data_IF_091470596737
#
_entry.id   IF_091470596737
#
_cell.length_a   1.000
_cell.length_b   1.000
_cell.length_c   1.000
_cell.angle_alpha   90.00
_cell.angle_beta   90.00
_cell.angle_gamma   90.00
#
_symmetry.space_group_name_H-M   'P 1'
#
loop_
_entity.id
_entity.type
_entity.pdbx_description
1 polymer ?
#
# COMPACT_ATOMS: atom_id res chain seq x y z
N UNK A 1 -21.98 -25.48 -12.91
CA UNK A 1 -21.09 -23.97 -12.85
C UNK A 1 -20.64 -23.88 -11.34
N UNK A 2 -19.30 -23.83 -11.02
CA UNK A 2 -19.15 -23.07 -9.46
C UNK A 2 -18.36 -22.11 -10.14
N UNK A 3 -19.04 -21.11 -9.78
CA UNK A 3 -18.68 -19.82 -9.22
C UNK A 3 -17.86 -19.05 -8.28
N UNK A 4 -15.89 -19.36 -8.24
CA UNK A 4 -15.39 -18.99 -6.79
C UNK A 4 -15.87 -17.97 -6.37
N UNK A 5 -16.69 -17.72 -5.39
CA UNK A 5 -16.82 -16.42 -4.26
C UNK A 5 -14.81 -16.02 -4.29
N UNK A 6 -14.65 -15.39 -5.10
CA UNK A 6 -13.31 -14.83 -5.14
C UNK A 6 -13.69 -13.45 -4.37
N UNK A 7 -12.82 -13.68 -3.17
CA UNK A 7 -12.61 -12.88 -2.02
C UNK A 7 -12.57 -11.59 -2.71
N UNK A 8 -12.80 -10.08 -2.27
CA UNK A 8 -13.06 -8.94 -2.48
C UNK A 8 -11.33 -8.64 -2.24
N UNK A 9 -10.76 -7.35 -3.42
CA UNK A 9 -9.25 -7.32 -2.73
C UNK A 9 -9.43 -6.85 -1.49
N UNK A 10 -10.10 -5.83 -1.41
CA UNK A 10 -10.69 -5.57 0.28
C UNK A 10 -9.95 -6.37 1.59
N UNK A 11 -10.65 -7.93 1.46
CA UNK A 11 -10.33 -9.02 2.22
C UNK A 11 -9.14 -9.57 1.93
N UNK A 12 -8.96 -9.47 0.62
CA UNK A 12 -7.28 -10.41 0.08
C UNK A 12 -6.64 -8.90 1.11
N UNK A 13 -6.60 -7.73 1.17
CA UNK A 13 -6.15 -6.78 1.40
C UNK A 13 -5.39 -6.88 3.01
N UNK A 14 -6.18 -6.49 3.94
CA UNK A 14 -6.71 -7.03 5.12
C UNK A 14 -6.01 -8.72 5.92
N UNK A 15 -5.94 -9.38 4.88
CA UNK A 15 -5.34 -10.25 5.24
C UNK A 15 -3.70 -10.58 4.83
N UNK A 16 -3.28 -9.99 3.30
CA UNK A 16 -1.82 -9.57 3.30
C UNK A 16 -1.52 -8.63 3.94
N UNK A 17 -2.09 -7.29 4.69
CA UNK A 17 -1.74 -6.39 5.61
C UNK A 17 -1.13 -7.45 7.07
N UNK A 18 -2.08 -7.92 7.38
CA UNK A 18 -1.90 -8.53 8.42
C UNK A 18 -0.46 -9.64 8.30
N UNK A 19 -0.34 -9.98 7.72
CA UNK A 19 1.14 -11.19 7.25
C UNK A 19 2.22 -10.00 6.92
N UNK A 20 2.11 -9.27 6.22
CA UNK A 20 3.61 -8.16 6.41
C UNK A 20 3.60 -7.59 7.43
N UNK A 21 2.83 -7.37 8.48
CA UNK A 21 3.01 -6.98 9.78
C UNK A 21 3.76 -7.98 10.77
N UNK A 22 3.36 -8.98 10.44
CA UNK A 22 3.85 -10.13 11.18
C UNK A 22 5.35 -10.42 10.34
N UNK A 23 5.49 -10.54 9.20
CA UNK A 23 6.48 -10.53 8.90
C UNK A 23 7.74 -9.58 8.82
N UNK A 24 7.10 -7.97 9.18
CA UNK A 24 8.04 -6.91 9.47
C UNK A 24 8.02 -7.06 11.13
N UNK A 25 7.54 -7.40 11.92
CA UNK A 25 7.94 -7.90 13.24
C UNK A 25 9.06 -8.76 13.60
N UNK A 26 8.93 -9.97 12.62
CA UNK A 26 9.30 -11.30 12.78
C UNK A 26 11.25 -10.85 11.98
N UNK A 27 10.90 -9.94 11.16
CA UNK A 27 12.25 -9.56 10.47
C UNK A 27 13.09 -8.55 11.89
N UNK A 28 12.43 -7.59 12.32
CA UNK A 28 13.09 -6.76 13.40
C UNK A 28 13.58 -7.47 14.84
N UNK A 29 12.86 -8.54 14.83
CA UNK A 29 13.37 -9.89 16.15
C UNK A 29 14.17 -10.34 15.65
N UNK A 30 14.53 -10.87 14.29
CA UNK A 30 15.62 -11.49 14.03
C UNK A 30 17.37 -10.26 14.08
N UNK A 31 16.37 -9.51 13.61
CA UNK A 31 18.07 -8.56 13.38
C UNK A 31 18.46 -7.97 14.56
N UNK A 32 17.60 -7.49 16.15
CA UNK A 32 17.56 -7.55 17.59
C UNK A 32 18.66 -8.61 17.88
N UNK A 33 18.42 -10.01 17.99
CA UNK A 33 19.09 -11.31 18.38
C UNK A 33 20.60 -11.16 18.78
N UNK A 34 20.77 -11.24 19.77
CA UNK A 34 22.00 -12.31 20.04
C UNK A 34 21.98 -13.30 20.38
N UNK A 35 21.10 -14.30 19.49
CA UNK A 35 20.76 -15.45 20.16
C UNK A 35 21.07 -16.73 19.97
N UNK A 36 21.69 -17.94 20.34
CA UNK A 36 21.44 -18.92 20.00
C UNK A 36 21.53 -19.86 18.39
N UNK A 37 22.10 -20.18 17.38
CA UNK A 37 22.03 -20.93 15.73
C UNK A 37 20.61 -21.35 16.00
N UNK A 38 19.95 -22.43 17.23
CA UNK A 38 19.30 -23.19 17.21
C UNK A 38 17.93 -22.16 17.29
N UNK A 39 17.44 -21.09 17.44
CA UNK A 39 16.51 -20.88 17.70
C UNK A 39 16.18 -19.18 16.87
N UNK A 40 17.35 -18.95 16.17
CA UNK A 40 17.18 -18.29 14.80
C UNK A 40 17.53 -18.98 13.58
N UNK A 41 17.39 -20.55 13.52
CA UNK A 41 16.82 -21.64 12.43
C UNK A 41 15.20 -21.29 12.61
N UNK A 42 14.89 -21.38 14.04
CA UNK A 42 13.39 -21.47 14.00
C UNK A 42 12.57 -20.32 13.46
N UNK A 43 13.07 -19.30 13.63
CA UNK A 43 12.97 -17.82 13.74
C UNK A 43 12.75 -17.76 11.84
N UNK A 44 13.81 -18.32 11.31
CA UNK A 44 14.40 -17.89 9.89
C UNK A 44 13.44 -19.02 8.61
N UNK A 45 12.94 -20.06 9.59
CA UNK A 45 12.02 -21.24 8.87
C UNK A 45 10.26 -20.85 8.97
N UNK A 46 9.67 -19.80 10.31
CA UNK A 46 8.83 -19.34 10.58
C UNK A 46 8.75 -17.89 9.41
N UNK A 47 9.80 -17.34 9.15
CA UNK A 47 10.21 -15.96 8.10
C UNK A 47 9.76 -16.84 7.06
N UNK A 48 10.09 -17.67 6.35
CA UNK A 48 10.60 -18.21 5.32
C UNK A 48 8.46 -19.01 4.81
N UNK A 49 7.99 -19.54 5.69
CA UNK A 49 6.32 -19.47 5.79
C UNK A 49 5.79 -18.76 5.65
N UNK A 50 6.02 -17.36 6.19
CA UNK A 50 5.54 -16.22 5.99
C UNK A 50 5.73 -15.32 4.83
N UNK A 51 6.52 -16.06 4.40
CA UNK A 51 6.61 -15.15 2.63
C UNK A 51 6.00 -16.29 1.89
N UNK A 52 6.40 -17.53 2.02
CA UNK A 52 4.97 -18.30 1.44
C UNK A 52 3.75 -17.48 1.58
N UNK A 53 3.12 -17.21 2.18
CA UNK A 53 1.71 -16.95 2.41
C UNK A 53 1.26 -16.06 1.62
N UNK A 54 2.38 -14.25 2.27
CA UNK A 54 2.61 -13.66 1.95
C UNK A 54 2.61 -13.70 0.00
N UNK A 55 3.25 -13.79 -0.59
CA UNK A 55 3.51 -14.64 -2.24
C UNK A 55 2.03 -14.77 -2.65
N UNK A 56 1.40 -16.49 -1.90
CA UNK A 56 -0.15 -16.99 -2.02
C UNK A 56 -0.66 -16.13 -2.00
N UNK A 57 -1.40 -15.26 -1.08
CA UNK A 57 -2.46 -13.66 -0.80
C UNK A 57 -2.11 -12.73 -2.22
N UNK A 58 -0.76 -12.32 -2.58
CA UNK A 58 -0.80 -11.20 -3.67
C UNK A 58 -0.69 -11.98 -4.87
N UNK A 59 -0.42 -13.29 -5.51
CA UNK A 59 -0.95 -13.83 -6.17
C UNK A 59 -2.55 -13.82 -6.27
N UNK A 60 -3.34 -13.97 -5.38
CA UNK A 60 -4.41 -14.13 -5.11
C UNK A 60 -5.01 -12.63 -5.53
N UNK A 61 -4.30 -11.51 -5.38
CA UNK A 61 -4.99 -10.36 -5.43
C UNK A 61 -4.82 -9.92 -6.48
N UNK A 62 -3.49 -10.19 -7.60
CA UNK A 62 -3.63 -10.08 -9.04
C UNK A 62 -4.64 -10.79 -9.77
N UNK A 63 -5.26 -12.06 -9.60
CA UNK A 63 -6.30 -12.38 -10.09
C UNK A 63 -7.59 -11.75 -9.79
N UNK A 64 -7.53 -11.33 -8.38
CA UNK A 64 -8.97 -10.25 -8.30
C UNK A 64 -9.52 -9.44 -9.40
N UNK A 65 -10.21 -9.05 -9.20
CA UNK A 65 -10.96 -7.82 -9.67
C UNK A 65 -11.29 -6.57 -9.12
N UNK A 66 -10.69 -5.14 -9.30
CA UNK A 66 -11.24 -4.58 -8.60
C UNK A 66 -12.38 -3.76 -9.10
N UNK A 67 -13.64 -3.85 -8.35
CA UNK A 67 -15.00 -3.42 -8.66
C UNK A 67 -15.45 -2.00 -7.93
N UNK A 68 -14.39 -1.53 -6.76
CA UNK A 68 -14.56 -0.15 -5.80
C UNK A 68 -13.91 0.39 -5.95
N UNK A 69 -13.88 2.06 -5.31
CA UNK A 69 -12.56 2.60 -5.09
C UNK A 69 -12.10 2.30 -4.12
N UNK A 70 -12.34 1.27 -2.85
CA UNK A 70 -11.77 0.47 -1.79
C UNK A 70 -10.34 -0.20 -2.57
N UNK A 71 -11.38 -1.42 -3.33
CA UNK A 71 -10.29 -2.46 -3.89
C UNK A 71 -9.16 -1.51 -4.78
N UNK A 72 -9.18 -0.48 -5.69
CA UNK A 72 -8.52 0.34 -6.27
C UNK A 72 -7.15 0.26 -4.92
N UNK A 73 -7.74 1.21 -3.97
CA UNK A 73 -6.33 2.08 -3.38
C UNK A 73 -6.35 0.61 -2.21
N UNK A 74 -6.86 -0.19 -1.96
CA UNK A 74 -6.19 -1.64 -1.66
C UNK A 74 -5.15 -2.18 -2.51
N UNK A 75 -5.36 -1.74 -3.92
CA UNK A 75 -4.28 -2.32 -4.84
C UNK A 75 -3.27 -1.34 -4.75
N UNK A 76 -3.36 -0.06 -4.90
CA UNK A 76 -2.50 0.95 -4.74
C UNK A 76 -1.48 0.65 -3.41
N UNK A 77 -2.67 0.21 -2.52
CA UNK A 77 -1.49 -0.05 -1.09
C UNK A 77 -0.43 -1.38 -1.15
N UNK A 78 -0.38 -2.17 -1.84
CA UNK A 78 -0.01 -3.30 -2.40
C UNK A 78 1.12 -3.08 -3.48
N UNK A 79 0.90 -2.18 -4.12
CA UNK A 79 1.53 -1.92 -5.04
C UNK A 79 2.64 -0.70 -4.53
N UNK A 80 2.80 -0.19 -3.61
CA UNK A 80 3.82 0.79 -2.90
C UNK A 80 4.65 -0.43 -1.94
N UNK A 81 4.33 -1.69 -1.62
CA UNK A 81 5.26 -2.23 -0.89
C UNK A 81 5.86 -2.96 -1.64
N UNK A 82 4.91 -3.76 -2.86
CA UNK A 82 5.90 -4.79 -3.63
C UNK A 82 6.25 -4.86 -4.95
N UNK A 83 6.35 -3.70 -5.15
CA UNK A 83 5.92 -3.68 -6.92
C UNK A 83 7.26 -2.50 -7.41
N UNK A 84 7.00 -1.24 -6.29
CA UNK A 84 7.78 -0.01 -6.22
C UNK A 84 8.76 0.70 -5.37
N UNK A 85 8.79 -0.24 -4.18
CA UNK A 85 9.31 -0.58 -2.79
C UNK A 85 9.24 1.25 -2.60
N UNK A 86 8.25 1.96 -2.74
CA UNK A 86 8.14 3.22 -2.93
C UNK A 86 7.86 3.72 -1.36
N UNK A 87 7.03 3.08 -0.22
CA UNK A 87 7.02 3.07 0.76
C UNK A 87 7.80 3.38 1.84
N UNK A 88 8.96 1.97 1.04
CA UNK A 88 10.59 2.49 1.75
C UNK A 88 11.41 3.65 1.15
N UNK A 89 11.01 4.23 -0.42
CA UNK A 89 11.49 5.23 -0.54
C UNK A 89 10.99 6.51 -0.13
N UNK A 90 9.65 6.82 -0.15
CA UNK A 90 9.51 7.49 0.56
C UNK A 90 9.78 7.91 2.21
N UNK A 91 9.85 6.87 2.57
CA UNK A 91 10.23 7.15 4.43
C UNK A 91 12.10 7.46 4.18
N UNK A 92 12.89 7.55 2.79
CA UNK A 92 13.88 7.29 3.10
C UNK A 92 14.44 8.97 2.01
N UNK A 93 13.79 9.47 1.33
CA UNK A 93 14.15 10.33 0.50
C UNK A 93 12.85 11.49 1.07
N UNK A 94 11.38 11.35 2.12
CA UNK A 94 10.62 12.35 2.38
C UNK A 94 9.74 11.97 0.97
N UNK A 95 8.41 12.89 1.45
CA UNK A 95 7.63 12.77 0.30
C UNK A 95 7.46 14.03 -0.50
N UNK A 96 8.21 15.21 0.06
CA UNK A 96 8.31 16.07 -1.21
C UNK A 96 9.54 15.67 -2.60
N UNK A 97 9.78 14.56 -2.57
CA UNK A 97 10.71 14.01 -3.58
C UNK A 97 9.58 13.21 -4.77
N UNK A 98 7.96 12.66 -3.93
CA UNK A 98 7.37 12.06 -4.65
C UNK A 98 5.81 13.04 -4.90
N UNK A 99 6.46 14.56 -5.55
CA UNK A 99 5.01 15.31 -5.37
C UNK A 99 3.49 14.71 -6.16
N UNK A 100 3.88 14.34 -6.86
CA UNK A 100 2.59 13.26 -7.72
C UNK A 100 1.67 12.53 -6.94
N UNK A 101 2.83 11.07 -6.11
CA UNK A 101 2.81 9.90 -5.75
C UNK A 101 1.58 10.44 -4.32
N UNK A 102 2.40 11.51 -3.43
CA UNK A 102 1.96 12.37 -2.88
C UNK A 102 0.65 12.87 -2.39
N UNK A 103 0.16 13.42 -3.49
CA UNK A 103 -1.29 14.02 -4.43
C UNK A 103 -2.33 12.87 -4.35
N UNK A 104 -1.84 11.80 -5.15
CA UNK A 104 -2.25 10.73 -5.33
C UNK A 104 -3.01 9.82 -4.08
N UNK A 105 -2.03 9.51 -2.79
CA UNK A 105 -2.11 9.36 -1.79
C UNK A 105 -3.43 10.00 -1.09
N UNK A 106 -3.05 11.42 -0.54
CA UNK A 106 -3.94 12.14 -0.25
C UNK A 106 -5.27 12.50 -0.79
N UNK A 107 -5.53 12.47 -1.95
CA UNK A 107 -6.80 11.74 -2.97
C UNK A 107 -7.72 10.98 -2.43
N UNK A 108 -6.26 9.44 -2.48
CA UNK A 108 -6.94 8.69 -2.01
C UNK A 108 -7.83 8.38 -0.67
N UNK A 109 -7.07 8.92 0.34
CA UNK A 109 -7.51 9.16 1.44
C UNK A 109 -8.32 9.51 1.65
N UNK A 110 -8.56 10.76 0.90
CA UNK A 110 -9.64 11.73 0.78
C UNK A 110 -11.07 10.77 0.36
N UNK A 111 -10.80 9.76 -0.52
CA UNK A 111 -12.18 9.38 -1.27
C UNK A 111 -12.47 8.24 -0.41
N UNK A 112 -11.37 7.58 0.30
CA UNK A 112 -12.13 6.58 1.22
C UNK A 112 -11.79 6.91 3.09
N UNK A 113 -12.00 7.91 3.37
CA UNK A 113 -12.25 7.90 4.98
C UNK A 113 -11.65 7.12 5.90
N UNK A 114 -10.56 6.97 6.40
CA UNK A 114 -10.58 5.82 7.76
C UNK A 114 -9.45 4.42 6.69
N UNK A 115 -9.15 4.42 5.23
CA UNK A 115 -8.51 3.45 4.43
C UNK A 115 -6.55 3.61 5.51
N UNK A 116 -6.48 2.16 5.80
CA UNK A 116 -5.05 2.57 6.65
C UNK A 116 -4.12 1.70 5.21
N UNK A 117 -3.21 3.16 5.28
CA UNK A 117 -1.88 2.74 4.12
C UNK A 117 -1.11 1.88 4.85
N UNK A 118 -0.83 0.27 4.95
CA UNK A 118 0.08 -0.32 6.10
C UNK A 118 1.09 -0.58 5.75
N UNK A 119 1.51 -0.53 4.24
CA UNK A 119 2.61 -0.57 3.73
C UNK A 119 3.36 0.85 4.44
N UNK A 120 2.60 2.36 4.25
CA UNK A 120 2.86 3.76 4.79
C UNK A 120 2.99 3.33 6.06
N UNK A 121 2.72 2.96 6.95
CA UNK A 121 2.46 3.29 8.21
C UNK A 121 3.78 1.99 8.85
N UNK A 122 4.30 1.29 7.99
CA UNK A 122 5.21 -0.34 8.64
C UNK A 122 6.93 1.02 8.13
N UNK A 123 6.98 1.71 7.20
CA UNK A 123 7.76 2.39 7.06
C UNK A 123 8.50 3.59 7.50
N UNK A 124 7.02 4.22 7.30
CA UNK A 124 7.16 5.81 7.99
C UNK A 124 6.67 5.99 9.40
N UNK A 125 8.00 6.77 9.99
CA UNK A 125 7.55 7.35 11.15
C UNK A 125 6.32 8.16 11.18
N UNK A 126 5.76 8.11 12.61
CA UNK A 126 4.56 9.23 12.58
C UNK A 126 4.52 11.07 12.10
N UNK A 127 5.65 11.11 12.31
CA UNK A 127 5.48 12.60 11.92
C UNK A 127 5.95 12.85 10.42
N UNK A 128 6.42 11.61 9.83
CA UNK A 128 6.96 11.48 8.23
C UNK A 128 4.96 10.93 8.03
N UNK A 129 4.42 10.22 8.46
CA UNK A 129 2.97 9.91 8.01
C UNK A 129 2.05 10.72 8.19
N UNK A 130 2.26 11.77 9.41
CA UNK A 130 1.56 13.24 9.26
C UNK A 130 2.07 14.17 8.19
N UNK A 131 3.24 14.33 8.64
CA UNK A 131 3.11 15.50 6.98
C UNK A 131 2.75 14.65 5.29
N UNK A 132 2.90 13.52 5.35
CA UNK A 132 2.05 13.01 4.03
C UNK A 132 0.83 13.19 4.09
N UNK A 133 -0.08 13.57 5.05
CA UNK A 133 -1.16 13.22 4.57
C UNK A 133 -1.54 14.99 4.75
N UNK A 134 -1.08 15.47 5.64
CA UNK A 134 -1.26 16.87 5.75
C UNK A 134 -1.33 17.88 4.70
N UNK A 135 -2.39 18.51 4.49
CA UNK A 135 -2.64 19.42 3.47
C UNK A 135 -1.82 20.22 3.33
N UNK A 136 -0.63 20.62 2.47
CA UNK A 136 0.22 21.87 2.78
C UNK A 136 -0.63 22.78 1.92
N UNK A 137 -1.57 23.54 3.22
CA UNK A 137 -2.41 24.89 2.62
C UNK A 137 -1.67 25.66 2.04
N UNK A 138 -1.95 25.96 0.91
CA UNK A 138 -1.47 27.03 -0.37
C UNK A 138 -0.80 25.96 -1.53
N UNK A 139 -1.60 25.87 -2.72
CA UNK A 139 -1.13 26.18 -3.96
C UNK A 139 -2.23 26.39 -4.87
N UNK A 140 -3.09 27.17 -5.06
CA UNK A 140 -3.90 27.76 -6.60
C UNK A 140 -5.35 27.35 -6.37
N UNK A 141 -6.22 28.31 -6.32
CA UNK A 141 -7.69 28.59 -6.96
C UNK A 141 -8.37 27.42 -7.41
N UNK A 142 -9.65 27.86 -8.83
CA UNK A 142 -10.26 26.49 -9.04
C UNK A 142 -9.70 26.10 -10.45
N UNK A 143 -9.53 24.91 -9.94
CA UNK A 143 -9.18 23.77 -11.01
C UNK A 143 -9.97 23.42 -12.00
N UNK A 144 -10.30 24.64 -13.68
CA UNK A 144 -10.91 24.13 -14.39
C UNK A 144 -10.43 22.80 -14.97
N UNK A 145 -11.12 22.32 -14.76
CA UNK A 145 -11.29 20.70 -15.74
C UNK A 145 -11.43 21.05 -16.96
N UNK A 146 -9.99 20.71 -17.98
CA UNK A 146 -10.46 20.87 -19.43
C UNK A 146 -10.89 20.09 -19.96
N UNK A 147 -12.25 20.34 -20.31
CA UNK A 147 -13.20 19.83 -20.76
C UNK A 147 -12.61 19.17 -21.89
N UNK A 148 -12.78 17.73 -22.65
CA UNK A 148 -12.66 17.04 -24.05
C UNK A 148 -13.70 18.10 -24.41
N UNK A 149 -12.59 18.41 -25.88
CA UNK A 149 -13.08 19.31 -26.77
C UNK A 149 -14.28 18.90 -27.15
N UNK A 150 -15.52 19.76 -27.44
CA UNK A 150 -16.55 19.33 -28.50
C UNK A 150 -16.17 19.81 -29.57
N UNK A 151 -16.31 18.62 -30.26
CA UNK A 151 -16.37 18.43 -32.16
C UNK A 151 -17.43 19.23 -32.74
N UNK A 152 -16.90 20.69 -32.62
CA UNK A 152 -17.49 21.36 -33.43
C UNK A 152 -17.77 20.77 -35.02
N UNK A 153 -18.74 19.91 -35.24
CA UNK A 153 -19.74 19.73 -37.00
C UNK A 153 -20.25 20.71 -37.10
N UNK A 154 -19.81 21.59 -37.69
CA UNK A 154 -20.67 22.86 -38.66
C UNK A 154 -20.46 22.53 -40.03
N UNK A 155 -21.13 22.31 -40.59
CA UNK A 155 -22.38 22.19 -42.14
C UNK A 155 -22.23 20.77 -42.69
#
# INVERSE_FOLDING_TARGET
>A
MITPTHSSICALHRRWAKLENEHHELARAIAEVEIRSADLASLRERQARLLLDIQAVTAEIRRASATTIEDIIALLDVVLDHETDLAYDIANHGPIDYPMITEILRAAAGLVPGFEFNSLRRWLSAAQFEQLFSRAENVAGPVECVGFGKRDESS
#
